data_IF_435763336434
#
_entry.id   IF_435763336434
#
_cell.length_a   1.000
_cell.length_b   1.000
_cell.length_c   1.000
_cell.angle_alpha   90.00
_cell.angle_beta   90.00
_cell.angle_gamma   90.00
#
_symmetry.space_group_name_H-M   'P 1'
#
loop_
_entity.id
_entity.type
_entity.pdbx_description
1 polymer ?
#
# COMPACT_ATOMS: atom_id res chain seq x y z
N UNK A 1 -10.29 13.54 2.32
CA UNK A 1 -9.77 12.83 3.79
C UNK A 1 -9.01 12.03 3.31
N UNK A 2 -7.55 11.20 2.89
CA UNK A 2 -7.10 10.07 2.95
C UNK A 2 -8.25 8.77 3.71
N UNK A 3 -8.12 7.36 2.88
CA UNK A 3 -8.74 6.37 4.20
C UNK A 3 -7.44 5.91 4.60
N UNK A 4 -7.57 5.65 6.20
CA UNK A 4 -6.59 5.03 6.28
C UNK A 4 -6.28 3.76 5.69
N UNK A 5 -5.25 3.27 6.08
CA UNK A 5 -4.70 1.55 5.37
C UNK A 5 -4.51 1.26 6.96
N UNK A 6 -5.21 0.12 6.97
CA UNK A 6 -5.28 -1.57 8.10
C UNK A 6 -4.45 -2.67 7.41
N UNK A 7 -3.35 -2.91 7.61
CA UNK A 7 -2.29 -3.90 7.00
C UNK A 7 -2.77 -5.17 8.39
N UNK A 8 -2.90 -6.50 7.79
CA UNK A 8 -3.20 -7.73 8.71
C UNK A 8 -1.66 -8.58 8.24
N UNK A 9 -0.98 -8.75 9.49
CA UNK A 9 0.31 -9.15 9.31
C UNK A 9 0.15 -10.52 10.71
N UNK A 10 1.19 -11.58 10.27
CA UNK A 10 0.80 -12.92 11.37
C UNK A 10 1.79 -14.19 10.40
N UNK A 11 2.12 -15.10 11.43
CA UNK A 11 2.42 -16.37 10.55
C UNK A 11 1.96 -16.97 9.39
N UNK A 12 1.98 -17.69 8.84
CA UNK A 12 1.42 -18.57 8.04
C UNK A 12 0.25 -19.41 8.30
N UNK A 13 -1.24 -19.77 7.91
CA UNK A 13 -1.89 -20.39 8.73
C UNK A 13 -2.50 -19.62 10.13
N UNK A 14 -2.28 -18.73 10.37
CA UNK A 14 -2.71 -17.84 11.55
C UNK A 14 -4.42 -17.60 11.19
N UNK A 15 -4.78 -17.46 9.61
CA UNK A 15 -6.05 -17.23 8.82
C UNK A 15 -6.28 -15.86 8.56
N UNK A 16 -4.91 -15.19 8.18
CA UNK A 16 -4.93 -13.76 7.42
C UNK A 16 -6.08 -13.02 6.36
N UNK A 17 -5.97 -14.54 5.26
CA UNK A 17 -6.72 -14.05 4.51
C UNK A 17 -7.61 -14.21 4.77
N UNK A 18 -8.59 -15.31 5.67
CA UNK A 18 -9.56 -15.88 6.21
C UNK A 18 -10.09 -14.97 6.54
N UNK A 19 -9.61 -14.16 7.96
CA UNK A 19 -10.02 -12.88 8.31
C UNK A 19 -10.15 -11.37 6.93
N UNK A 20 -9.63 -11.75 6.45
CA UNK A 20 -9.39 -10.80 5.21
C UNK A 20 -11.00 -10.53 4.46
N UNK A 21 -10.98 -11.58 4.18
CA UNK A 21 -11.89 -11.93 3.50
C UNK A 21 -13.42 -12.00 4.33
N UNK A 22 -13.22 -12.69 5.14
CA UNK A 22 -14.70 -12.13 6.22
C UNK A 22 -15.17 -10.65 6.34
N UNK A 23 -13.75 -10.11 6.69
CA UNK A 23 -14.20 -8.39 6.80
C UNK A 23 -14.42 -7.83 5.22
N UNK A 24 -13.88 -7.70 4.75
CA UNK A 24 -14.04 -7.23 3.24
C UNK A 24 -15.87 -7.65 2.83
N UNK A 25 -15.74 -9.11 3.10
CA UNK A 25 -17.25 -9.64 2.93
C UNK A 25 -18.00 -9.13 3.46
N UNK A 26 -18.57 -8.14 4.43
CA UNK A 26 -19.78 -7.78 5.11
C UNK A 26 -20.34 -7.00 4.56
N UNK A 27 -19.67 -5.75 3.57
CA UNK A 27 -20.29 -5.10 3.34
C UNK A 27 -19.29 -4.46 2.10
N UNK A 28 -18.97 -5.02 0.75
CA UNK A 28 -18.39 -4.24 -0.46
C UNK A 28 -19.16 -3.43 -0.71
N UNK A 29 -18.72 -2.40 -0.58
CA UNK A 29 -19.54 -1.34 -1.52
C UNK A 29 -18.85 -1.52 -3.19
N UNK A 30 -19.89 -1.46 -4.02
CA UNK A 30 -20.36 -2.42 -4.91
C UNK A 30 -18.86 -1.80 -5.83
N UNK A 31 -17.96 -2.41 -6.02
CA UNK A 31 -17.17 -1.56 -7.18
C UNK A 31 -17.32 -1.60 -8.14
N UNK A 32 -17.30 -1.08 -9.11
CA UNK A 32 -18.19 -1.37 -10.37
C UNK A 32 -16.93 -2.00 -11.41
N UNK A 33 -17.26 -3.20 -11.96
CA UNK A 33 -16.59 -3.89 -12.78
C UNK A 33 -15.97 -2.92 -13.69
N UNK A 34 -14.64 -2.33 -13.59
CA UNK A 34 -13.40 -1.73 -14.56
C UNK A 34 -13.02 -3.02 -15.73
N UNK A 35 -12.79 -2.80 -16.92
CA UNK A 35 -12.19 -3.74 -17.68
C UNK A 35 -10.87 -3.61 -17.03
N UNK A 36 -9.94 -4.47 -17.06
CA UNK A 36 -8.86 -4.39 -16.69
C UNK A 36 -8.20 -4.78 -15.15
N UNK A 37 -8.92 -4.74 -14.34
CA UNK A 37 -8.95 -4.69 -12.76
C UNK A 37 -9.15 -6.16 -12.67
N UNK A 38 -8.34 -6.79 -12.78
CA UNK A 38 -8.28 -8.10 -11.81
C UNK A 38 -8.32 -8.06 -10.24
N UNK A 39 -9.15 -8.79 -9.96
CA UNK A 39 -9.61 -8.67 -8.86
C UNK A 39 -8.00 -9.51 -7.35
N UNK A 40 -7.27 -8.88 -7.46
CA UNK A 40 -5.94 -9.39 -6.65
C UNK A 40 -6.72 -8.66 -5.62
N UNK A 41 -6.82 -10.14 -4.64
CA UNK A 41 -7.13 -10.34 -3.15
C UNK A 41 -6.08 -9.43 -2.03
N UNK A 42 -5.89 -8.51 -2.84
CA UNK A 42 -4.30 -8.01 -1.65
C UNK A 42 -4.94 -7.19 -0.95
N UNK A 43 -5.97 -6.46 -1.05
CA UNK A 43 -6.66 -5.25 -0.97
C UNK A 43 -7.85 -4.93 -0.61
N UNK A 44 -8.75 -4.19 0.01
CA UNK A 44 -10.47 -4.36 0.03
C UNK A 44 -10.68 -2.82 1.07
N UNK A 45 -11.75 -2.25 -0.05
CA UNK A 45 -12.60 -1.66 0.88
C UNK A 45 -12.80 -2.12 1.83
N UNK A 46 -13.24 -1.23 3.16
CA UNK A 46 -13.71 -2.49 4.01
C UNK A 46 -14.76 -1.00 4.73
N UNK A 47 -16.08 -0.92 5.09
CA UNK A 47 -16.76 -0.13 5.97
C UNK A 47 -17.58 -0.83 7.56
N UNK A 48 -17.12 0.10 8.43
CA UNK A 48 -17.31 -0.36 9.74
C UNK A 48 -17.66 0.96 10.72
N UNK A 49 -19.32 0.36 10.55
CA UNK A 49 -20.65 1.56 10.84
C UNK A 49 -20.25 2.81 10.15
N UNK A 50 -19.88 4.26 10.65
CA UNK A 50 -19.86 5.14 9.48
C UNK A 50 -18.08 5.60 8.88
N UNK A 51 -17.25 4.78 9.45
CA UNK A 51 -15.84 4.86 9.16
C UNK A 51 -15.55 3.52 7.79
N UNK A 52 -14.57 4.27 6.37
CA UNK A 52 -14.41 3.50 5.59
C UNK A 52 -12.72 3.24 5.79
N UNK A 53 -12.50 2.46 5.58
CA UNK A 53 -10.89 2.27 5.39
C UNK A 53 -10.42 1.19 4.47
N UNK A 54 -9.39 1.31 3.92
CA UNK A 54 -9.06 0.14 2.70
C UNK A 54 -7.63 -1.06 3.97
N UNK A 55 -8.22 -2.15 4.10
CA UNK A 55 -7.60 -3.37 4.17
C UNK A 55 -6.46 -4.10 3.32
N UNK A 56 -5.63 -4.28 3.90
CA UNK A 56 -4.69 -5.34 3.30
C UNK A 56 -4.28 -6.14 3.92
N UNK A 57 -4.30 -7.46 2.99
CA UNK A 57 -3.51 -8.68 3.35
C UNK A 57 -1.59 -9.12 2.82
N UNK A 58 -1.47 -9.04 3.77
CA UNK A 58 -0.04 -9.02 3.84
C UNK A 58 0.50 -10.64 3.43
N UNK A 59 -0.82 -11.70 3.72
CA UNK A 59 -0.17 -12.62 3.69
C UNK A 59 -0.10 -13.51 2.69
N UNK A 60 -0.68 -12.78 1.59
CA UNK A 60 -0.88 -13.23 0.26
C UNK A 60 0.69 -13.57 -0.49
N UNK A 61 1.45 -13.05 0.25
CA UNK A 61 3.18 -13.26 -0.42
C UNK A 61 3.74 -14.57 0.04
N UNK A 62 3.14 -15.75 -0.59
CA UNK A 62 4.52 -16.80 -0.10
C UNK A 62 5.04 -17.30 -1.41
N UNK A 63 6.75 -17.65 -0.58
CA UNK A 63 7.45 -17.70 -1.34
C UNK A 63 7.64 -19.72 -1.64
N UNK A 64 7.73 -20.14 -2.67
CA UNK A 64 7.90 -21.48 -3.16
C UNK A 64 9.48 -22.43 -2.10
N UNK A 65 10.07 -21.58 -0.96
CA UNK A 65 10.98 -22.65 -0.28
C UNK A 65 10.75 -22.29 0.75
N UNK A 66 11.21 -23.20 1.61
CA UNK A 66 10.73 -24.17 3.30
C UNK A 66 11.87 -23.31 4.55
N UNK A 67 12.88 -22.37 3.82
CA UNK A 67 14.05 -22.36 5.11
C UNK A 67 13.37 -20.69 5.08
N UNK A 68 12.49 -20.10 5.09
CA UNK A 68 12.37 -18.46 4.58
C UNK A 68 10.85 -17.92 5.66
N UNK A 69 10.64 -18.94 6.40
CA UNK A 69 9.44 -18.36 7.46
C UNK A 69 9.55 -16.99 8.04
N UNK A 70 11.07 -17.18 8.75
CA UNK A 70 10.71 -15.96 9.24
C UNK A 70 11.60 -14.45 8.50
N UNK A 71 11.71 -14.64 7.30
CA UNK A 71 12.21 -13.76 6.53
C UNK A 71 11.78 -13.37 5.96
N UNK A 72 10.44 -14.22 5.48
CA UNK A 72 8.12 -13.50 5.02
C UNK A 72 7.66 -12.95 5.79
N UNK A 73 7.66 -13.29 7.34
CA UNK A 73 7.30 -12.65 8.09
C UNK A 73 7.82 -11.30 8.58
N UNK A 74 9.08 -10.92 8.17
CA UNK A 74 9.86 -9.82 8.69
C UNK A 74 9.00 -9.06 7.40
N UNK A 75 9.37 -9.42 5.87
CA UNK A 75 9.28 -8.64 4.75
C UNK A 75 7.47 -8.09 5.22
N UNK A 76 6.20 -8.94 4.94
CA UNK A 76 4.95 -8.37 5.11
C UNK A 76 5.05 -7.48 6.28
N UNK A 77 6.54 -7.71 8.07
CA UNK A 77 5.85 -6.63 8.74
C UNK A 77 6.70 -5.37 7.99
N UNK A 78 7.57 -4.90 7.87
CA UNK A 78 8.05 -3.90 7.12
C UNK A 78 7.25 -3.35 5.94
N UNK A 79 6.84 -4.32 5.17
CA UNK A 79 5.41 -3.49 4.04
C UNK A 79 4.70 -2.61 5.44
N UNK A 80 3.77 -3.17 6.24
CA UNK A 80 3.06 -2.95 6.81
C UNK A 80 3.20 -1.92 7.76
N UNK A 81 4.80 -1.63 8.30
CA UNK A 81 4.53 -0.72 8.88
C UNK A 81 5.59 0.37 8.24
N UNK A 82 5.75 0.04 7.20
CA UNK A 82 5.56 1.20 6.13
C UNK A 82 4.64 1.94 5.01
N UNK A 83 3.61 0.97 5.22
CA UNK A 83 2.74 1.57 4.63
C UNK A 83 0.94 1.81 4.96
N UNK A 84 0.92 1.15 6.35
CA UNK A 84 -0.24 1.02 7.10
C UNK A 84 -0.42 2.10 8.21
N UNK A 85 -1.37 3.10 8.38
CA UNK A 85 -1.52 3.85 9.45
C UNK A 85 -1.91 2.84 10.82
N UNK A 86 -2.32 1.37 10.88
CA UNK A 86 -2.62 0.71 11.67
C UNK A 86 -2.49 -1.00 10.94
N UNK A 87 -1.99 -1.28 12.33
CA UNK A 87 -1.43 -3.03 12.21
C UNK A 87 -2.14 -4.06 12.63
N UNK A 88 -2.74 -4.71 12.54
CA UNK A 88 -3.57 -5.89 12.66
C UNK A 88 -2.40 -7.05 13.03
N UNK A 89 -1.84 -7.74 14.44
CA UNK A 89 -0.95 -8.37 14.62
C UNK A 89 -1.89 -9.68 14.81
N UNK A 90 -2.22 -10.77 13.76
CA UNK A 90 -2.70 -11.89 13.98
C UNK A 90 -2.08 -12.98 14.39
N UNK A 91 -2.71 -14.22 15.59
CA UNK A 91 -2.21 -14.89 16.14
C UNK A 91 -3.24 -16.04 15.99
N UNK A 92 -2.73 -17.26 16.58
CA UNK A 92 -3.76 -18.44 16.42
C UNK A 92 -3.03 -19.23 17.95
N UNK A 93 -4.97 -18.82 18.11
CA UNK A 93 -4.53 -19.44 20.25
C UNK A 93 -4.65 -21.32 19.95
N UNK A 94 -5.00 -22.26 18.95
CA UNK A 94 -4.46 -23.16 18.83
C UNK A 94 -3.58 -23.84 18.85
N UNK A 95 -2.18 -23.23 18.27
CA UNK A 95 -0.61 -22.79 18.28
C UNK A 95 -0.23 -22.45 19.61
N UNK A 96 -1.10 -21.75 20.15
CA UNK A 96 -0.57 -20.65 21.06
C UNK A 96 0.83 -19.79 20.64
N UNK A 97 1.67 -19.07 21.30
CA UNK A 97 2.91 -18.35 21.13
C UNK A 97 4.16 -19.37 20.96
N UNK A 98 4.73 -18.90 19.86
CA UNK A 98 5.96 -19.72 18.56
C UNK A 98 6.89 -18.14 18.71
N UNK A 99 8.26 -19.14 18.95
CA UNK A 99 9.27 -17.86 18.85
C UNK A 99 9.05 -16.90 17.62
N UNK A 100 8.72 -16.95 16.35
CA UNK A 100 8.31 -16.78 15.16
C UNK A 100 7.29 -14.98 15.40
N UNK A 101 6.47 -15.33 16.35
CA UNK A 101 5.21 -14.65 17.06
C UNK A 101 6.42 -13.52 17.97
N UNK A 102 6.95 -13.34 19.30
CA UNK A 102 7.52 -12.87 19.72
C UNK A 102 8.93 -12.04 18.60
N UNK A 103 9.70 -12.38 17.94
CA UNK A 103 10.42 -11.71 16.71
C UNK A 103 9.72 -10.33 15.87
N UNK A 104 8.37 -11.04 15.45
CA UNK A 104 7.39 -9.74 14.87
C UNK A 104 6.82 -9.05 15.75
N UNK A 105 6.16 -9.19 16.87
CA UNK A 105 5.86 -8.29 17.83
C UNK A 105 7.28 -7.07 18.34
N UNK A 106 8.41 -7.68 18.06
CA UNK A 106 9.68 -6.62 18.90
C UNK A 106 9.60 -5.99 17.67
N UNK A 107 9.45 -6.36 16.21
CA UNK A 107 9.93 -5.56 14.71
C UNK A 107 8.75 -4.57 15.18
N UNK A 108 7.26 -4.99 14.87
CA UNK A 108 6.44 -4.05 14.90
C UNK A 108 6.04 -2.92 16.05
N UNK A 109 6.83 -3.37 17.72
CA UNK A 109 6.38 -2.22 18.50
C UNK A 109 8.02 -1.18 18.65
N UNK A 110 8.68 -1.81 17.84
CA UNK A 110 10.03 -0.79 17.62
C UNK A 110 9.58 0.08 16.37
N UNK A 111 8.44 0.29 15.30
CA UNK A 111 8.33 0.71 14.44
C UNK A 111 7.27 2.20 15.05
N UNK A 112 6.96 1.92 15.88
CA UNK A 112 5.83 3.10 16.68
C UNK A 112 4.30 3.49 16.03
N UNK A 113 4.22 2.17 15.17
CA UNK A 113 2.39 2.17 14.66
C UNK A 113 2.03 1.96 15.81
N UNK A 114 0.46 1.97 15.33
CA UNK A 114 -0.27 1.77 16.20
C UNK A 114 -0.75 0.11 16.04
N UNK A 115 -0.62 -0.97 17.01
CA UNK A 115 -1.01 -2.39 16.36
C UNK A 115 -2.13 -3.07 17.16
N UNK A 116 -2.65 -3.25 16.86
CA UNK A 116 -3.58 -4.29 17.28
C UNK A 116 -3.75 -5.62 17.44
N UNK A 117 -3.30 -6.43 18.48
CA UNK A 117 -3.46 -7.80 18.47
C UNK A 117 -4.53 -8.66 18.95
N UNK A 118 -4.94 -9.31 17.62
CA UNK A 118 -5.86 -10.27 17.37
C UNK A 118 -5.76 -11.97 17.56
N UNK A 119 -6.07 -12.83 18.03
CA UNK A 119 -6.07 -13.57 17.96
C UNK A 119 -7.03 -14.55 17.95
N UNK A 120 -7.11 -15.38 16.72
CA UNK A 120 -7.58 -16.25 15.75
C UNK A 120 -7.83 -17.41 16.32
N UNK A 121 -8.57 -18.28 15.96
CA UNK A 121 -9.68 -19.60 15.84
C UNK A 121 -9.82 -19.71 17.40
N UNK A 122 -10.69 -18.91 17.76
CA UNK A 122 -11.29 -18.75 19.06
C UNK A 122 -13.18 -18.93 18.63
N UNK A 123 -13.43 -20.21 18.31
CA UNK A 123 -14.64 -20.62 17.69
C UNK A 123 -15.63 -20.92 18.75
N UNK A 124 -14.85 -21.30 19.84
CA UNK A 124 -15.69 -21.34 21.13
C UNK A 124 -14.67 -20.65 22.19
N UNK A 125 -15.60 -19.44 22.42
CA UNK A 125 -15.30 -18.60 23.42
C UNK A 125 -14.70 -19.35 24.87
N UNK A 126 -15.66 -19.58 25.15
CA UNK A 126 -16.03 -20.17 26.30
C UNK A 126 -14.53 -21.12 27.12
N UNK A 127 -14.38 -22.31 25.59
CA UNK A 127 -13.48 -22.67 25.88
C UNK A 127 -11.46 -22.27 25.74
N UNK A 128 -11.50 -21.32 25.09
CA UNK A 128 -10.51 -20.71 24.38
C UNK A 128 -10.18 -19.11 25.07
N UNK A 129 -11.11 -18.71 26.12
CA UNK A 129 -10.64 -17.10 26.77
C UNK A 129 -10.02 -17.31 26.92
N UNK A 130 -9.35 -18.11 28.10
CA UNK A 130 -8.31 -18.06 29.19
C UNK A 130 -6.95 -18.33 28.14
N UNK A 131 -6.56 -19.29 27.27
CA UNK A 131 -5.73 -19.02 26.40
C UNK A 131 -5.56 -18.36 25.40
N UNK A 132 -6.39 -17.03 25.82
CA UNK A 132 -5.72 -15.64 25.08
C UNK A 132 -5.05 -15.05 25.72
N UNK A 133 -4.97 -15.32 26.78
CA UNK A 133 -3.84 -14.53 28.19
C UNK A 133 -3.05 -14.66 27.91
N UNK A 134 -2.08 -15.87 27.04
CA UNK A 134 -0.88 -16.12 27.10
C UNK A 134 -0.41 -15.16 26.35
N UNK A 135 -1.04 -14.67 25.18
CA UNK A 135 -0.79 -13.14 24.15
C UNK A 135 -0.54 -12.00 24.86
N UNK A 136 -0.80 -11.66 26.07
CA UNK A 136 -0.11 -10.41 27.01
C UNK A 136 1.35 -10.39 26.69
N UNK A 137 2.03 -11.66 26.87
CA UNK A 137 3.69 -11.91 27.02
C UNK A 137 3.96 -11.24 25.41
N UNK A 138 3.63 -10.90 24.24
CA UNK A 138 4.02 -10.02 23.54
C UNK A 138 4.11 -8.87 23.79
N UNK A 139 3.04 -7.91 24.41
CA UNK A 139 3.58 -6.88 25.02
C UNK A 139 3.27 -5.42 24.25
N UNK A 140 1.83 -6.28 23.19
CA UNK A 140 1.19 -5.27 22.40
C UNK A 140 0.13 -4.97 22.93
N UNK A 141 -0.30 -4.72 24.04
CA UNK A 141 -1.56 -4.46 24.31
C UNK A 141 -2.44 -5.61 24.73
N UNK A 142 -3.72 -5.15 24.36
CA UNK A 142 -4.80 -6.37 24.71
C UNK A 142 -5.00 -7.52 23.91
N UNK A 143 -5.43 -8.68 23.83
CA UNK A 143 -5.27 -9.58 22.78
C UNK A 143 -7.00 -9.70 22.49
N UNK A 144 -7.46 -8.92 20.98
CA UNK A 144 -8.51 -9.30 20.68
C UNK A 144 -8.98 -10.73 20.42
N UNK A 145 -9.67 -11.52 21.24
CA UNK A 145 -10.17 -12.95 20.67
C UNK A 145 -11.41 -12.95 19.43
N UNK A 146 -10.68 -13.60 18.41
CA UNK A 146 -11.54 -13.60 17.19
C UNK A 146 -11.55 -15.33 16.55
N UNK A 147 -12.57 -15.00 15.68
CA UNK A 147 -13.15 -16.29 14.88
C UNK A 147 -13.29 -15.57 13.90
N UNK A 148 -11.87 -15.56 12.68
CA UNK A 148 -12.20 -15.69 11.35
C UNK A 148 -13.50 -16.35 10.52
N UNK A 149 -13.65 -17.66 10.61
CA UNK A 149 -14.60 -18.74 10.03
C UNK A 149 -15.64 -18.29 10.35
N UNK A 150 -15.96 -18.16 11.90
CA UNK A 150 -17.42 -17.69 12.88
C UNK A 150 -17.76 -16.49 12.32
N UNK A 151 -16.83 -15.28 12.38
CA UNK A 151 -17.47 -14.23 12.34
C UNK A 151 -17.36 -13.33 13.64
N UNK A 152 -16.78 -13.93 14.77
CA UNK A 152 -17.35 -13.84 15.96
C UNK A 152 -16.00 -12.70 16.74
N UNK A 153 -16.08 -11.63 17.17
CA UNK A 153 -15.54 -11.01 17.99
C UNK A 153 -14.94 -9.46 17.08
N UNK A 154 -14.94 -9.74 15.99
CA UNK A 154 -15.07 -8.31 14.69
C UNK A 154 -15.30 -6.48 15.86
N UNK A 155 -16.77 -7.05 16.15
CA UNK A 155 -16.77 -5.33 16.45
C UNK A 155 -15.97 -4.96 17.36
N UNK A 156 -15.22 -5.77 18.72
CA UNK A 156 -14.36 -5.15 19.32
C UNK A 156 -13.02 -4.85 18.82
N UNK A 157 -12.85 -5.89 17.78
CA UNK A 157 -11.28 -5.78 17.25
C UNK A 157 -11.19 -4.67 16.16
N UNK A 158 -12.34 -4.14 15.05
CA UNK A 158 -12.69 -2.64 14.63
C UNK A 158 -13.27 -1.84 15.05
N UNK A 159 -13.53 -1.79 16.51
CA UNK A 159 -13.69 -0.49 17.49
C UNK A 159 -12.44 -0.29 17.52
N UNK A 160 -11.66 -1.18 18.39
CA UNK A 160 -10.09 -0.38 18.65
C UNK A 160 -9.48 -0.10 17.33
N UNK A 161 -9.68 -0.94 16.36
CA UNK A 161 -8.91 -0.18 15.10
C UNK A 161 -8.77 0.76 14.95
N UNK A 162 -10.27 1.28 14.78
CA UNK A 162 -10.64 2.35 14.63
C UNK A 162 -10.36 3.99 16.08
N UNK A 163 -10.34 3.46 16.72
CA UNK A 163 -9.72 4.08 18.20
C UNK A 163 -8.26 4.67 18.00
N UNK A 164 -7.68 3.96 16.78
CA UNK A 164 -6.39 4.21 16.45
C UNK A 164 -6.22 5.12 15.06
N UNK A 165 -7.28 5.11 14.26
CA UNK A 165 -7.71 5.45 13.31
C UNK A 165 -8.18 7.36 13.24
N UNK A 166 -8.85 7.43 14.25
CA UNK A 166 -9.21 8.55 14.52
C UNK A 166 -8.13 9.88 14.92
N UNK A 167 -8.20 10.35 14.30
CA UNK A 167 -6.91 11.76 14.95
C UNK A 167 -7.99 12.65 15.86
N UNK A 168 -8.08 12.58 16.86
CA UNK A 168 -8.45 13.03 18.01
C UNK A 168 -7.98 14.56 17.84
N UNK A 169 -6.63 14.58 17.71
CA UNK A 169 -6.12 15.79 17.48
C UNK A 169 -5.94 16.48 15.85
N UNK A 170 -7.07 16.64 15.33
CA UNK A 170 -7.40 17.55 14.21
C UNK A 170 -7.53 18.90 13.81
N UNK A 171 -6.33 19.43 14.59
CA UNK A 171 -6.06 20.92 14.93
C UNK A 171 -4.78 20.99 14.02
N UNK A 172 -4.53 20.31 12.97
CA UNK A 172 -3.65 20.20 12.05
C UNK A 172 -4.13 20.74 11.01
N UNK A 173 -4.21 22.30 10.66
CA UNK A 173 -3.88 22.64 9.28
C UNK A 173 -4.11 21.72 7.89
N UNK A 174 -5.06 21.74 7.13
CA UNK A 174 -4.92 21.00 6.26
C UNK A 174 -4.15 21.16 5.21
N UNK A 175 -2.93 20.54 4.68
CA UNK A 175 -1.87 20.86 4.18
C UNK A 175 -2.98 20.86 2.65
N UNK A 176 -2.89 21.92 2.10
CA UNK A 176 -3.59 22.29 0.59
C UNK A 176 -2.09 22.29 -0.05
N UNK A 177 -1.21 21.37 -0.30
CA UNK A 177 -0.21 21.27 -0.96
C UNK A 177 -0.82 19.81 -2.06
N UNK A 178 -0.95 20.58 -3.05
CA UNK A 178 -1.11 19.07 -3.97
C UNK A 178 0.00 18.29 -3.39
N UNK A 179 -0.60 16.55 -3.38
CA UNK A 179 0.06 15.52 -3.00
C UNK A 179 0.29 14.56 -4.50
N UNK A 180 1.28 14.60 -4.61
CA UNK A 180 1.74 13.48 -6.00
C UNK A 180 2.24 12.06 -5.92
N UNK A 181 1.62 11.00 -6.28
CA UNK A 181 2.20 9.74 -6.00
C UNK A 181 3.01 9.27 -7.47
N UNK A 182 4.01 8.88 -7.64
CA UNK A 182 4.79 8.03 -8.87
C UNK A 182 4.77 6.77 -8.48
N UNK A 183 3.87 6.12 -9.47
CA UNK A 183 3.29 4.72 -9.95
C UNK A 183 3.83 3.91 -11.45
N UNK A 184 3.79 2.68 -11.24
CA UNK A 184 3.61 1.96 -12.60
C UNK A 184 4.68 0.63 -12.32
N UNK A 185 4.80 0.01 -13.06
CA UNK A 185 5.46 -1.12 -12.99
C UNK A 185 6.92 -1.68 -12.46
N UNK A 186 7.68 -2.17 -11.59
CA UNK A 186 9.37 -2.26 -11.23
C UNK A 186 10.11 -1.87 -12.82
N UNK A 187 10.68 -0.92 -12.11
CA UNK A 187 11.90 -0.50 -13.58
C UNK A 187 11.39 0.39 -14.90
N UNK A 188 10.00 0.42 -14.77
CA UNK A 188 10.02 1.75 -15.35
C UNK A 188 10.31 2.99 -15.43
N UNK A 189 11.75 3.45 -14.10
CA UNK A 189 12.30 4.00 -13.86
C UNK A 189 11.26 5.30 -13.43
N UNK A 190 10.52 5.14 -12.33
CA UNK A 190 10.17 5.48 -11.35
C UNK A 190 11.14 6.66 -10.16
N UNK A 191 12.49 5.65 -10.02
CA UNK A 191 12.95 6.35 -9.18
C UNK A 191 14.08 7.15 -9.92
N UNK A 192 14.26 6.92 -11.31
CA UNK A 192 15.34 7.87 -11.92
C UNK A 192 14.68 9.21 -11.92
N UNK A 193 13.28 9.12 -12.51
CA UNK A 193 12.34 10.44 -12.36
C UNK A 193 12.74 11.04 -11.11
N UNK A 194 12.28 10.53 -10.26
CA UNK A 194 12.00 10.99 -8.78
C UNK A 194 13.57 11.58 -8.90
N UNK A 195 14.47 11.20 -8.49
CA UNK A 195 15.91 11.80 -8.71
C UNK A 195 16.24 12.83 -8.94
N UNK A 196 15.53 12.62 -10.82
CA UNK A 196 16.22 13.83 -11.54
C UNK A 196 15.16 14.82 -11.05
N UNK A 197 13.84 14.94 -10.94
CA UNK A 197 12.99 15.53 -10.48
C UNK A 197 13.43 16.71 -9.08
N UNK A 198 14.28 15.42 -7.63
CA UNK A 198 14.87 16.07 -7.13
C UNK A 198 16.40 16.67 -7.16
N UNK A 199 17.16 16.80 -7.92
CA UNK A 199 18.43 17.17 -8.09
C UNK A 199 18.02 17.88 -9.22
N UNK A 200 17.49 18.90 -9.49
CA UNK A 200 17.45 20.14 -10.42
C UNK A 200 17.85 21.32 -9.06
N UNK A 201 18.83 21.78 -9.31
CA UNK A 201 19.50 22.84 -8.84
C UNK A 201 18.23 24.64 -8.25
N UNK A 202 17.16 24.26 -8.71
CA UNK A 202 16.06 24.66 -8.85
C UNK A 202 14.88 24.69 -7.17
N UNK A 203 15.15 23.03 -6.57
CA UNK A 203 14.06 23.04 -5.89
C UNK A 203 14.67 22.42 -4.77
N UNK A 204 14.04 23.11 -3.66
CA UNK A 204 14.62 23.67 -2.35
C UNK A 204 13.72 22.07 -1.64
N UNK A 205 14.83 21.09 -1.27
CA UNK A 205 14.22 19.89 -0.46
C UNK A 205 14.35 20.80 0.91
N UNK A 206 13.17 21.20 1.31
CA UNK A 206 12.63 21.54 2.79
C UNK A 206 12.57 19.99 3.43
N UNK A 207 13.43 19.84 4.16
CA UNK A 207 13.25 18.79 5.42
C UNK A 207 12.21 19.76 6.40
N UNK A 208 11.48 19.65 6.27
CA UNK A 208 10.43 19.87 7.39
C UNK A 208 10.01 19.19 8.33
N UNK A 209 10.86 18.83 9.37
CA UNK A 209 10.63 17.93 10.55
C UNK A 209 9.75 18.78 11.36
N UNK A 210 8.49 18.08 11.03
CA UNK A 210 6.95 18.73 12.18
C UNK A 210 5.76 17.56 12.11
N UNK A 211 5.68 16.80 11.11
CA UNK A 211 4.92 15.89 11.31
C UNK A 211 5.42 14.65 11.47
N UNK A 212 5.22 13.62 12.05
CA UNK A 212 5.92 12.68 12.89
C UNK A 212 5.60 11.57 11.89
N UNK A 213 4.32 11.70 11.06
CA UNK A 213 4.00 10.68 10.51
C UNK A 213 4.40 10.39 9.26
N UNK A 214 4.85 11.03 8.12
CA UNK A 214 5.63 11.10 6.87
C UNK A 214 7.21 11.23 6.20
N UNK A 215 8.04 10.29 7.55
CA UNK A 215 9.46 10.61 7.00
C UNK A 215 9.71 9.75 5.92
N UNK A 216 9.30 9.73 4.87
CA UNK A 216 9.24 9.14 3.70
C UNK A 216 8.50 10.21 2.31
N UNK A 217 7.88 11.09 2.91
CA UNK A 217 7.67 12.05 1.60
C UNK A 217 8.84 13.14 1.57
N UNK A 218 8.56 13.64 0.70
CA UNK A 218 9.55 15.37 0.13
C UNK A 218 8.89 15.91 -0.58
N UNK A 219 8.83 17.23 -0.11
CA UNK A 219 8.25 18.27 -0.52
C UNK A 219 9.28 18.83 -1.81
N UNK A 220 8.40 19.24 -2.79
CA UNK A 220 9.79 19.83 -4.22
C UNK A 220 8.89 21.38 -4.31
N UNK A 221 9.77 22.19 -4.57
CA UNK A 221 9.21 23.51 -4.80
C UNK A 221 9.77 23.87 -6.06
N UNK A 222 8.75 24.35 -7.14
CA UNK A 222 8.94 24.74 -8.54
C UNK A 222 7.83 25.76 -9.10
N UNK A 223 8.64 26.67 -9.47
CA UNK A 223 7.69 28.23 -9.80
C UNK A 223 7.03 28.72 -9.17
N UNK A 224 7.43 28.61 -7.50
CA UNK A 224 6.91 29.28 -6.60
C UNK A 224 5.24 28.22 -5.79
N UNK A 225 5.43 27.10 -6.51
CA UNK A 225 4.46 26.13 -6.00
C UNK A 225 4.88 25.43 -5.38
N UNK A 226 4.32 24.62 -4.16
CA UNK A 226 4.93 23.57 -3.67
C UNK A 226 4.25 22.06 -3.74
N UNK A 227 4.94 21.52 -3.77
CA UNK A 227 3.92 19.76 -4.05
C UNK A 227 4.73 18.69 -3.27
N UNK A 228 3.71 17.99 -2.69
CA UNK A 228 4.51 16.66 -1.85
C UNK A 228 4.78 16.02 -2.48
N UNK A 229 6.11 15.11 -2.66
CA UNK A 229 5.92 13.83 -3.13
C UNK A 229 5.62 12.99 -2.45
N UNK A 230 4.67 11.28 -2.32
CA UNK A 230 4.32 10.37 -1.68
C UNK A 230 5.62 9.25 -1.59
N UNK A 231 5.74 8.58 -0.88
CA UNK A 231 7.10 7.67 -1.04
C UNK A 231 8.21 7.11 -1.47
N UNK A 232 8.69 8.71 -1.83
CA UNK A 232 10.13 9.32 -2.51
C UNK A 232 11.31 7.72 -1.58
N UNK A 233 11.14 7.72 -0.68
CA UNK A 233 12.40 6.97 -0.02
C UNK A 233 11.81 5.41 -0.27
N UNK A 234 10.84 4.83 -0.32
CA UNK A 234 10.66 3.35 -0.84
C UNK A 234 11.24 3.30 -2.47
N UNK A 235 11.39 4.60 -3.12
CA UNK A 235 11.30 4.88 -4.46
C UNK A 235 13.11 4.55 -4.72
N UNK A 236 13.34 5.21 -3.40
CA UNK A 236 14.97 5.10 -3.63
C UNK A 236 15.98 3.97 -3.13
N UNK A 237 15.33 3.32 -1.94
CA UNK A 237 16.02 2.01 -1.62
C UNK A 237 15.95 0.91 -2.57
N UNK A 238 14.96 1.02 -3.59
CA UNK A 238 14.82 -0.08 -4.30
C UNK A 238 15.87 -0.95 -4.72
N UNK A 239 16.99 -0.07 -4.86
CA UNK A 239 18.32 -1.12 -5.53
C UNK A 239 18.92 -2.23 -5.11
N UNK A 240 18.39 -2.62 -3.75
CA UNK A 240 18.85 -4.20 -2.97
C UNK A 240 18.21 -4.87 -2.85
N UNK A 241 16.96 -5.62 -3.37
CA UNK A 241 15.85 -6.23 -3.41
C UNK A 241 15.57 -7.17 -4.32
N UNK A 242 15.88 -8.13 -4.70
CA UNK A 242 15.09 -8.35 -5.78
C UNK A 242 14.03 -10.03 -5.65
N UNK A 243 13.27 -10.19 -5.25
CA UNK A 243 13.28 -11.21 -5.28
C UNK A 243 11.33 -10.92 -4.18
N UNK A 244 10.23 -11.50 -4.80
CA UNK A 244 8.89 -10.68 -4.38
C UNK A 244 8.70 -9.45 -4.81
N UNK A 245 8.68 -8.94 -6.26
CA UNK A 245 9.11 -7.55 -6.40
C UNK A 245 7.43 -7.12 -6.86
N UNK A 246 7.09 -8.11 -7.29
CA UNK A 246 5.26 -8.16 -7.78
C UNK A 246 4.09 -7.27 -6.97
N UNK A 247 3.84 -8.34 -6.10
CA UNK A 247 2.75 -8.08 -4.67
C UNK A 247 3.19 -6.86 -4.30
N UNK A 248 4.44 -6.55 -3.66
CA UNK A 248 4.62 -5.22 -2.64
C UNK A 248 4.86 -4.50 -3.44
N UNK A 249 5.10 -4.14 -4.64
CA UNK A 249 4.73 -2.81 -5.29
C UNK A 249 3.36 -2.73 -6.05
N UNK A 250 2.05 -3.61 -5.77
CA UNK A 250 1.00 -3.37 -5.80
C UNK A 250 0.77 -2.86 -4.57
N UNK A 251 1.34 -3.17 -3.29
CA UNK A 251 0.61 -2.73 -1.85
C UNK A 251 0.95 -1.37 -1.99
N UNK A 252 1.82 -1.13 -2.25
CA UNK A 252 2.87 0.16 -2.09
C UNK A 252 1.93 0.80 -3.18
N UNK A 253 1.90 0.62 -3.97
CA UNK A 253 0.91 1.71 -4.75
C UNK A 253 -0.42 1.86 -4.34
N UNK A 254 -0.95 1.04 -3.99
CA UNK A 254 -2.85 1.71 -3.45
C UNK A 254 -2.28 2.33 -2.46
N UNK A 255 -0.82 2.01 -1.46
CA UNK A 255 -0.94 3.00 -0.46
C UNK A 255 -0.52 4.30 -0.84
N UNK A 256 0.55 4.57 -1.97
CA UNK A 256 0.60 6.08 -2.25
C UNK A 256 -0.26 6.32 -3.23
N UNK A 257 -1.74 5.91 -3.63
CA UNK A 257 -2.48 6.23 -4.21
C UNK A 257 -3.78 6.65 -3.33
N UNK A 258 -3.63 6.04 -2.38
CA UNK A 258 -4.69 6.44 -1.25
C UNK A 258 -4.50 8.12 -0.54
N UNK A 259 -3.29 8.35 -0.64
CA UNK A 259 -2.77 8.99 0.11
C UNK A 259 -2.46 10.36 -1.15
N UNK A 260 -2.11 10.67 -2.51
CA UNK A 260 -2.33 11.45 -3.33
C UNK A 260 -3.69 12.38 -3.51
N UNK A 261 -3.19 13.42 -4.27
CA UNK A 261 -4.44 14.16 -5.43
C UNK A 261 -4.52 13.47 -6.59
N UNK A 262 -3.01 13.48 -7.04
CA UNK A 262 -2.67 12.98 -8.70
C UNK A 262 -1.48 11.96 -8.46
N UNK A 263 -1.96 10.96 -9.70
CA UNK A 263 -0.70 10.04 -9.32
C UNK A 263 -0.39 10.12 -11.33
N UNK A 264 1.01 9.94 -11.09
CA UNK A 264 1.88 9.74 -12.48
C UNK A 264 2.03 8.29 -12.64
N UNK A 265 1.66 7.96 -13.61
CA UNK A 265 2.23 6.63 -14.19
C UNK A 265 3.11 6.66 -14.99
N UNK A 266 3.97 5.98 -14.81
CA UNK A 266 5.51 5.43 -15.34
C UNK A 266 5.36 4.29 -16.10
N UNK A 267 5.37 4.58 -17.95
CA UNK A 267 5.28 3.72 -18.66
C UNK A 267 6.71 3.43 -18.89
N UNK A 268 7.49 1.98 -19.52
CA UNK A 268 8.44 1.97 -20.24
C UNK A 268 8.03 2.23 -21.82
N UNK A 269 8.18 2.94 -22.46
CA UNK A 269 8.67 2.97 -24.52
C UNK A 269 8.85 1.93 -24.84
N UNK A 270 10.10 1.31 -24.90
CA UNK A 270 10.50 0.06 -25.10
C UNK A 270 9.43 -1.02 -24.91
N UNK A 271 8.99 -1.48 -23.54
CA UNK A 271 7.88 -2.39 -23.68
C UNK A 271 6.80 -2.19 -23.67
N UNK A 272 6.35 -0.85 -23.93
CA UNK A 272 4.71 -0.40 -24.59
C UNK A 272 3.97 -0.41 -23.14
N UNK A 273 3.24 -0.23 -23.24
CA UNK A 273 1.82 -0.16 -22.27
C UNK A 273 1.12 -2.06 -21.77
N UNK A 274 1.34 -2.28 -21.01
CA UNK A 274 1.02 -3.93 -20.33
C UNK A 274 -0.38 -3.99 -19.47
N UNK A 275 -0.53 -5.16 -19.33
CA UNK A 275 -1.78 -5.52 -18.39
C UNK A 275 -1.54 -4.78 -16.91
N UNK A 276 -0.43 -4.92 -16.68
CA UNK A 276 0.56 -4.40 -14.87
C UNK A 276 -0.06 -3.22 -14.98
N UNK A 277 0.47 -2.75 -15.85
CA UNK A 277 0.04 -0.84 -16.35
C UNK A 277 -1.51 -0.43 -15.76
N UNK A 278 -1.98 -1.37 -17.02
CA UNK A 278 -3.55 -1.39 -16.73
C UNK A 278 -4.27 -1.09 -15.79
N UNK A 279 -3.39 -2.35 -14.53
CA UNK A 279 -4.17 -2.86 -13.66
C UNK A 279 -3.63 -1.75 -12.43
N UNK A 280 -2.37 -1.14 -12.58
CA UNK A 280 -1.69 0.42 -11.51
C UNK A 280 -3.13 1.13 -12.08
N UNK A 281 -2.60 1.60 -12.86
CA UNK A 281 -3.59 2.78 -13.78
C UNK A 281 -4.83 2.25 -13.47
N UNK A 282 -5.87 1.62 -13.41
CA UNK A 282 -7.03 0.77 -12.49
C UNK A 282 -7.15 1.46 -10.90
N UNK A 283 -6.15 1.14 -10.10
CA UNK A 283 -6.34 1.85 -8.78
C UNK A 283 -6.64 3.29 -8.52
N UNK A 284 -5.76 3.92 -9.30
CA UNK A 284 -5.66 4.94 -9.46
C UNK A 284 -7.20 5.69 -9.27
N UNK A 285 -7.42 5.24 -11.12
CA UNK A 285 -9.31 5.52 -11.40
C UNK A 285 -10.03 5.10 -10.41
N UNK A 286 -10.14 4.24 -9.78
CA UNK A 286 -11.12 3.58 -9.01
C UNK A 286 -10.86 4.51 -7.81
N UNK A 287 -10.44 5.13 -7.38
CA UNK A 287 -9.79 5.83 -6.10
C UNK A 287 -10.33 7.05 -6.22
N UNK A 288 -10.25 7.96 -7.84
CA UNK A 288 -10.70 9.19 -8.08
C UNK A 288 -9.97 10.00 -8.33
N UNK A 289 -8.71 9.70 -8.48
CA UNK A 289 -7.15 10.34 -8.54
C UNK A 289 -7.28 10.76 -9.54
N UNK A 290 -6.37 12.18 -9.82
CA UNK A 290 -6.09 12.92 -11.07
C UNK A 290 -4.71 11.83 -11.77
N UNK A 291 -4.87 11.73 -13.39
CA UNK A 291 -3.67 10.78 -13.85
C UNK A 291 -2.94 11.69 -14.49
N UNK A 292 -1.60 11.65 -14.19
CA UNK A 292 -0.78 11.73 -15.94
C UNK A 292 0.01 10.98 -16.16
N UNK A 293 0.17 10.63 -17.44
CA UNK A 293 0.59 9.30 -17.53
C UNK A 293 2.08 10.06 -18.46
N UNK A 294 3.22 9.44 -18.07
CA UNK A 294 4.23 9.82 -18.27
C UNK A 294 4.84 8.34 -18.71
N UNK A 295 5.41 8.45 -19.96
CA UNK A 295 6.02 7.61 -21.50
C UNK A 295 7.37 8.01 -20.64
N UNK A 296 8.39 7.03 -20.08
CA UNK A 296 9.78 6.60 -19.98
C UNK A 296 10.79 6.10 -21.26
N UNK A 297 11.67 5.87 -21.04
CA UNK A 297 12.81 5.45 -22.19
C UNK A 297 12.45 5.74 -23.51
N UNK A 298 11.98 6.92 -23.63
CA UNK A 298 11.58 7.66 -25.26
C UNK A 298 12.64 7.42 -26.17
N UNK A 299 14.04 7.75 -25.64
CA UNK A 299 15.31 7.25 -26.50
C UNK A 299 15.62 6.51 -27.17
N UNK A 300 15.20 5.16 -26.31
CA UNK A 300 15.33 3.96 -26.41
C UNK A 300 14.68 3.19 -27.93
N UNK A 301 13.49 3.50 -28.04
CA UNK A 301 12.92 3.51 -29.11
C UNK A 301 13.42 3.77 -30.75
N UNK A 302 12.83 3.60 -31.27
CA UNK A 302 12.90 3.97 -33.01
C UNK A 302 11.82 4.94 -32.86
N UNK A 303 12.26 5.95 -34.13
CA UNK A 303 11.32 6.89 -34.00
C UNK A 303 10.95 7.58 -35.71
N UNK A 304 9.94 7.52 -35.78
CA UNK A 304 9.29 8.06 -36.84
C UNK A 304 8.35 8.85 -36.89
N UNK A 305 7.85 9.90 -37.84
CA UNK A 305 6.88 10.33 -37.49
C UNK A 305 5.09 9.87 -37.30
N UNK A 306 5.11 8.97 -36.91
CA UNK A 306 3.98 8.07 -36.70
C UNK A 306 3.94 7.62 -35.45
N UNK A 307 5.64 7.45 -34.77
CA UNK A 307 5.48 6.45 -33.57
C UNK A 307 4.99 6.98 -32.22
N UNK A 308 5.19 8.81 -31.76
CA UNK A 308 3.96 8.89 -31.30
C UNK A 308 2.52 8.46 -31.26
N UNK A 309 2.21 8.89 -32.34
CA UNK A 309 0.80 8.68 -32.80
C UNK A 309 0.64 7.50 -32.72
N UNK A 310 0.80 6.36 -32.90
CA UNK A 310 0.70 4.72 -32.67
C UNK A 310 1.07 4.44 -31.31
N UNK A 311 2.08 5.25 -30.13
CA UNK A 311 1.76 4.61 -28.92
C UNK A 311 0.71 5.30 -28.33
N UNK A 312 0.48 6.80 -28.71
CA UNK A 312 -0.55 7.89 -27.73
C UNK A 312 -1.97 6.35 -28.06
N UNK A 313 -2.31 6.14 -29.69
CA UNK A 313 -3.73 4.86 -30.25
C UNK A 313 -3.36 3.59 -28.99
N UNK A 314 -2.28 3.14 -28.81
CA UNK A 314 -2.14 2.06 -28.10
C UNK A 314 -2.32 1.94 -26.86
N UNK A 315 -1.85 3.33 -25.89
CA UNK A 315 -1.90 3.91 -24.61
C UNK A 315 -3.78 4.13 -24.12
N UNK A 316 -4.46 4.65 -25.56
CA UNK A 316 -5.98 4.92 -25.06
C UNK A 316 -6.66 3.46 -24.98
N UNK A 317 -6.57 3.12 -26.25
CA UNK A 317 -7.24 1.52 -26.41
C UNK A 317 -7.14 0.75 -25.07
N UNK A 318 -5.90 0.78 -24.40
CA UNK A 318 -5.81 -0.38 -22.72
C UNK A 318 -6.29 0.40 -22.27
N UNK A 319 -6.34 1.52 -21.91
CA UNK A 319 -6.46 2.69 -21.08
C UNK A 319 -7.98 3.60 -21.48
N UNK A 320 -8.71 2.93 -21.90
CA UNK A 320 -10.06 3.28 -22.66
C UNK A 320 -10.81 4.22 -21.56
N UNK A 321 -10.90 3.63 -20.03
CA UNK A 321 -11.74 3.87 -19.27
C UNK A 321 -11.40 5.79 -19.03
N UNK A 322 -10.08 5.87 -19.40
CA UNK A 322 -9.19 6.62 -18.68
C UNK A 322 -9.13 7.95 -20.05
N UNK A 323 -9.79 8.35 -20.70
CA UNK A 323 -9.83 9.06 -22.24
C UNK A 323 -9.47 10.64 -21.52
N UNK A 324 -9.51 10.82 -20.01
CA UNK A 324 -9.11 12.04 -19.90
C UNK A 324 -7.63 12.45 -19.85
N UNK A 325 -6.68 11.37 -19.48
CA UNK A 325 -5.78 11.44 -19.07
C UNK A 325 -4.68 11.16 -20.65
N UNK A 326 -4.12 12.10 -20.93
CA UNK A 326 -3.08 12.21 -21.79
C UNK A 326 -1.77 11.74 -22.11
N UNK A 327 -1.42 10.87 -22.23
CA UNK A 327 0.14 10.56 -22.67
C UNK A 327 1.08 11.64 -22.54
N UNK A 328 1.94 11.74 -21.61
CA UNK A 328 3.17 13.12 -22.03
C UNK A 328 4.89 12.03 -22.10
N UNK A 329 4.99 11.97 -23.59
CA UNK A 329 6.56 11.63 -23.53
C UNK A 329 7.62 12.20 -23.57
N UNK A 330 8.55 11.97 -22.55
CA UNK A 330 9.74 12.51 -21.99
C UNK A 330 10.78 11.83 -22.44
N UNK A 331 12.08 12.17 -23.21
CA UNK A 331 12.87 12.00 -23.88
C UNK A 331 14.02 12.21 -22.88
N UNK A 332 14.84 11.25 -22.27
CA UNK A 332 15.83 11.15 -21.37
C UNK A 332 15.84 12.46 -20.96
N UNK A 333 16.12 12.18 -18.79
CA UNK A 333 16.56 13.14 -18.20
C UNK A 333 18.26 13.43 -18.43
N UNK A 334 18.76 13.46 -19.84
CA UNK A 334 19.64 14.21 -20.30
C UNK A 334 19.58 15.06 -21.17
N UNK A 335 19.37 16.56 -19.98
CA UNK A 335 20.05 17.61 -20.97
C UNK A 335 21.43 17.53 -21.59
#
# INVERSE_FOLDING_TARGET
MSKPIIAIVGRPNVGKSTLFNALAGEKISIVKDTPGVTRDRIYADVTWLNYQFTLIDTGGIEPDSGDLLLSHMRGQAEIAMETADVIIFLTDVRQGLVDADYQVADMLRRSGKPIVLAVNKVDNYEKFVLDTYEFYNLGLGTPFPVSANSKIGFGDLLDEVLVHCNPQDADEKEDERPRVAIIGKPNAGKSSLINKLLGEDRLIVSDIAGTTRDAIDTTVKRNGKEYVFIDTAGLRKKARVKEDIERYSVIRTVAAVERCDVAILVIDAEEGITEQDAKIAGIAHERGKGMIIAVNKWDLIEKNDKTIYKFTNQVREVLSYMSYAEPVSYTHLTL
#
